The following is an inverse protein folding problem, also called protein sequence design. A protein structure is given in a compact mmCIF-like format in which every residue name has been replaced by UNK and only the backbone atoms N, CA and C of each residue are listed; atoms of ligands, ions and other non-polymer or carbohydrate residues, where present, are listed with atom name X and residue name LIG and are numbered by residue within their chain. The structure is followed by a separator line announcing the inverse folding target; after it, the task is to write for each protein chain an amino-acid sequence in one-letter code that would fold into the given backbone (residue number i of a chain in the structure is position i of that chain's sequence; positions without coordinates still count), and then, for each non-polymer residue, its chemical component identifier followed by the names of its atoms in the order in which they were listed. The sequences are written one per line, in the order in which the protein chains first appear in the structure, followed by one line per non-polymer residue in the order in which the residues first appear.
data_IF_909488539085
#
_entry.id   IF_909488539085
#
_cell.length_a   1.000
_cell.length_b   1.000
_cell.length_c   1.000
_cell.angle_alpha   90.00
_cell.angle_beta   90.00
_cell.angle_gamma   90.00
#
_symmetry.space_group_name_H-M   'P 1'
#
loop_
_entity.id
_entity.type
_entity.pdbx_description
1 polymer ?
#
# COMPACT_ATOMS: atom_id res chain seq x y z
N UNK A 1 2.64 -9.73 -19.44
CA UNK A 1 2.85 -9.02 -17.98
C UNK A 1 2.27 -8.12 -18.40
N UNK A 2 1.66 -7.28 -17.64
CA UNK A 2 0.75 -5.94 -17.85
C UNK A 2 1.50 -4.97 -16.54
N UNK A 3 1.39 -3.85 -16.63
CA UNK A 3 1.84 -2.88 -16.09
C UNK A 3 0.32 -1.96 -15.63
N UNK A 4 -0.05 -1.58 -14.22
CA UNK A 4 -0.94 -1.28 -13.73
C UNK A 4 -0.87 0.44 -13.13
N UNK A 5 -1.58 1.32 -13.76
CA UNK A 5 -1.13 2.94 -13.45
C UNK A 5 -2.68 3.11 -12.42
N UNK A 6 -2.66 3.86 -11.57
CA UNK A 6 -4.19 4.61 -11.40
C UNK A 6 -3.46 6.27 -11.63
N UNK A 7 -4.79 6.44 -12.46
CA UNK A 7 -4.47 8.33 -12.48
C UNK A 7 -5.47 8.66 -11.96
N UNK A 8 -4.87 9.67 -10.51
CA UNK A 8 -5.72 10.29 -9.88
C UNK A 8 -6.41 11.25 -10.48
N UNK A 9 -7.85 11.32 -10.41
CA UNK A 9 -9.13 12.40 -11.06
C UNK A 9 -10.35 12.16 -10.21
N UNK A 10 -11.42 12.86 -10.37
CA UNK A 10 -12.30 13.08 -9.91
C UNK A 10 -13.09 11.54 -9.82
N UNK A 11 -12.42 11.02 -10.66
CA UNK A 11 -13.54 9.54 -11.20
C UNK A 11 -11.99 8.59 -11.40
N UNK A 12 -11.14 8.66 -10.76
CA UNK A 12 -10.13 7.62 -11.14
C UNK A 12 -9.99 6.38 -11.87
N UNK A 13 -8.97 6.37 -13.22
CA UNK A 13 -9.22 5.58 -14.20
C UNK A 13 -8.05 4.32 -13.78
N UNK A 14 -8.36 3.24 -13.96
CA UNK A 14 -7.12 2.17 -14.26
C UNK A 14 -6.71 2.35 -15.53
N UNK A 15 -5.45 2.12 -15.66
CA UNK A 15 -4.91 2.31 -17.08
C UNK A 15 -3.68 0.35 -17.11
N UNK A 16 -4.63 -0.38 -17.76
CA UNK A 16 -3.51 -1.70 -17.85
C UNK A 16 -2.89 -1.10 -19.48
N UNK A 17 -1.71 -1.42 -19.13
CA UNK A 17 -0.50 -1.69 -20.38
C UNK A 17 -0.29 -2.95 -20.91
N UNK A 18 -0.33 -3.76 -21.66
CA UNK A 18 -0.39 -4.79 -22.06
C UNK A 18 1.38 -4.97 -22.11
N UNK A 19 2.56 -5.54 -21.86
CA UNK A 19 3.65 -5.15 -22.60
C UNK A 19 3.84 -5.85 -23.54
N UNK A 20 3.43 -7.19 -24.14
CA UNK A 20 3.55 -8.21 -25.32
C UNK A 20 2.55 -7.66 -26.50
N UNK A 21 1.78 -7.52 -26.36
CA UNK A 21 0.26 -6.44 -27.52
C UNK A 21 0.84 -4.92 -27.77
N UNK A 22 2.06 -4.42 -26.69
CA UNK A 22 1.81 -2.77 -26.65
C UNK A 22 0.21 -2.34 -26.15
N UNK A 23 -0.49 -2.66 -26.22
CA UNK A 23 -1.92 -2.30 -26.22
C UNK A 23 -2.59 -1.29 -24.81
N UNK A 24 -3.02 -0.42 -25.03
CA UNK A 24 -3.54 -0.14 -23.22
C UNK A 24 -5.03 0.11 -23.22
N UNK A 25 -5.40 -0.41 -22.51
CA UNK A 25 -6.62 -0.06 -21.91
C UNK A 25 -7.64 0.25 -20.33
N UNK A 26 -8.29 0.96 -20.26
CA UNK A 26 -9.01 1.88 -19.64
C UNK A 26 -9.76 1.42 -18.55
N UNK A 27 -9.57 1.09 -17.23
CA UNK A 27 -10.68 0.47 -16.41
C UNK A 27 -11.05 1.18 -15.52
N UNK A 28 -12.39 0.92 -15.11
CA UNK A 28 -13.27 1.75 -14.34
C UNK A 28 -13.06 1.85 -13.21
N UNK A 29 -12.31 2.75 -11.98
CA UNK A 29 -12.43 2.29 -10.51
C UNK A 29 -13.93 1.86 -10.03
N UNK A 30 -14.10 1.10 -9.12
CA UNK A 30 -14.86 0.62 -8.17
C UNK A 30 -15.83 1.94 -7.90
N UNK A 31 -17.17 1.73 -7.80
CA UNK A 31 -18.43 3.09 -7.40
C UNK A 31 -18.09 3.39 -6.36
N UNK A 32 -17.98 2.68 -5.34
CA UNK A 32 -17.75 2.40 -3.80
C UNK A 32 -16.64 2.93 -3.10
N UNK A 33 -15.25 3.14 -4.03
CA UNK A 33 -14.28 3.46 -3.54
C UNK A 33 -14.32 4.92 -3.05
N UNK A 34 -14.14 5.54 -1.51
CA UNK A 34 -13.68 7.03 -1.41
C UNK A 34 -11.99 6.93 -2.11
N UNK A 35 -12.28 7.62 -3.13
CA UNK A 35 -10.57 8.47 -3.52
C UNK A 35 -10.65 9.67 -2.88
N UNK A 36 -10.28 9.84 -1.85
CA UNK A 36 -9.35 11.46 -1.46
C UNK A 36 -8.81 11.95 -2.62
N UNK A 37 -8.52 12.98 -2.75
CA UNK A 37 -7.60 14.17 -3.36
C UNK A 37 -6.26 14.45 -3.67
N UNK A 38 -6.32 12.83 -2.33
CA UNK A 38 -4.36 12.75 -2.32
C UNK A 38 -4.26 11.07 -2.41
N UNK A 39 -5.13 10.33 -2.38
CA UNK A 39 -4.97 8.86 -2.90
C UNK A 39 -4.13 8.20 -1.80
N UNK A 40 -3.68 8.05 -0.40
CA UNK A 40 -2.95 7.78 0.26
C UNK A 40 -3.36 6.89 1.09
N UNK A 41 -4.54 6.53 1.09
CA UNK A 41 -5.73 5.36 2.00
C UNK A 41 -5.74 4.61 0.63
N UNK A 42 -5.58 4.56 -0.32
CA UNK A 42 -6.07 3.56 -1.44
C UNK A 42 -5.07 2.88 -2.42
N UNK A 43 -4.82 1.57 -2.52
CA UNK A 43 -3.69 1.20 -3.51
C UNK A 43 -4.56 0.21 -4.33
N UNK A 44 -3.40 0.21 -5.02
CA UNK A 44 -3.70 -1.05 -6.71
C UNK A 44 -2.59 -1.97 -6.00
N UNK A 45 -3.12 -3.36 -5.90
CA UNK A 45 -2.49 -4.43 -5.23
C UNK A 45 -2.66 -5.34 -6.75
N UNK A 46 -1.69 -6.62 -6.44
CA UNK A 46 -2.30 -8.19 -7.12
C UNK A 46 -2.35 -8.75 -5.84
N UNK A 47 -4.18 -9.50 -6.19
CA UNK A 47 -4.81 -10.59 -5.33
C UNK A 47 -5.26 -11.62 -6.23
N UNK A 48 -4.31 -12.65 -6.06
CA UNK A 48 -4.86 -13.80 -6.83
C UNK A 48 -4.54 -13.79 -8.37
N UNK A 49 -3.30 -13.42 -8.30
CA UNK A 49 -3.24 -12.49 -10.39
C UNK A 49 -4.46 -12.12 -10.88
N UNK A 50 -4.94 -11.34 -9.93
CA UNK A 50 -6.02 -10.19 -10.04
C UNK A 50 -6.21 -9.16 -10.01
N UNK A 51 -6.03 -7.98 -10.17
CA UNK A 51 -6.58 -6.82 -10.26
C UNK A 51 -7.46 -6.76 -9.03
N UNK A 52 -6.43 -5.88 -7.88
CA UNK A 52 -7.71 -5.13 -6.54
C UNK A 52 -7.06 -4.13 -6.27
N UNK A 53 -7.99 -3.50 -5.58
CA UNK A 53 -7.99 -2.29 -4.72
C UNK A 53 -7.93 -2.52 -3.41
N UNK A 54 -6.99 -1.88 -2.48
CA UNK A 54 -7.28 -2.09 -1.11
C UNK A 54 -7.45 -0.33 -0.65
N UNK A 55 -8.43 -0.11 0.17
CA UNK A 55 -9.03 1.02 1.02
C UNK A 55 -8.89 0.58 2.35
N UNK A 56 -7.88 1.17 3.37
CA UNK A 56 -7.52 1.17 4.23
C UNK A 56 -7.60 2.34 5.19
N UNK A 57 -8.26 3.11 4.84
CA UNK A 57 -8.62 4.39 5.92
C UNK A 57 -9.45 4.64 6.89
N UNK A 58 -10.10 3.45 7.28
CA UNK A 58 -10.20 2.99 8.36
C UNK A 58 -9.69 1.92 8.90
N UNK A 59 -8.50 1.37 9.00
CA UNK A 59 -7.71 0.46 9.57
C UNK A 59 -6.75 0.75 10.58
N UNK A 60 -6.66 2.08 10.75
CA UNK A 60 -5.81 2.66 11.83
C UNK A 60 -6.93 2.76 12.84
N UNK A 61 -8.27 3.45 12.84
CA UNK A 61 -9.51 3.53 13.83
C UNK A 61 -9.93 2.21 13.99
N UNK A 62 -10.19 1.61 13.25
CA UNK A 62 -11.37 0.16 13.58
C UNK A 62 -11.20 -1.18 12.91
N UNK A 63 -9.63 -0.61 12.77
CA UNK A 63 -9.24 -2.27 12.10
C UNK A 63 -9.57 -2.62 10.72
N UNK A 64 -10.46 -1.73 10.31
CA UNK A 64 -11.06 -2.30 9.10
C UNK A 64 -10.20 -1.84 7.42
N UNK A 65 -10.23 -3.04 6.28
CA UNK A 65 -9.60 -2.27 5.14
C UNK A 65 -11.04 -3.10 4.53
N UNK A 66 -11.49 -2.87 3.19
CA UNK A 66 -12.43 -2.28 1.97
C UNK A 66 -11.02 -3.13 0.74
N UNK A 67 -11.07 -4.46 0.27
CA UNK A 67 -10.76 -5.09 -0.92
C UNK A 67 -12.29 -4.78 -1.75
N UNK A 68 -11.27 -4.32 -3.06
CA UNK A 68 -12.37 -4.82 -4.35
C UNK A 68 -11.79 -5.28 -5.48
N UNK A 69 -12.34 -6.25 -5.68
CA UNK A 69 -11.42 -7.16 -6.76
C UNK A 69 -12.08 -7.57 -8.16
N UNK A 70 -11.23 -7.47 -9.07
CA UNK A 70 -12.01 -7.19 -10.49
C UNK A 70 -11.81 -8.66 -10.83
N UNK A 71 -13.27 -8.74 -11.04
CA UNK A 71 -13.90 -10.20 -11.23
C UNK A 71 -14.10 -10.26 -12.93
N UNK A 72 -14.29 -9.35 -13.59
CA UNK A 72 -14.53 -9.69 -15.15
C UNK A 72 -14.03 -8.26 -15.45
N UNK A 73 -12.60 -7.76 -16.60
CA UNK A 73 -12.31 -6.90 -17.02
C UNK A 73 -13.05 -6.40 -18.07
N UNK A 74 -13.63 -7.44 -18.67
CA UNK A 74 -14.39 -7.13 -20.03
C UNK A 74 -16.27 -6.28 -19.59
N UNK A 75 -16.86 -6.65 -18.21
CA UNK A 75 -17.97 -5.88 -17.93
C UNK A 75 -17.65 -5.10 -17.22
N UNK A 76 -16.08 -4.96 -16.36
CA UNK A 76 -15.70 -3.96 -15.31
C UNK A 76 -16.54 -4.51 -13.84
N UNK A 77 -16.48 -5.68 -13.81
CA UNK A 77 -17.45 -6.09 -12.75
C UNK A 77 -15.91 -6.02 -11.52
N UNK A 78 -16.60 -5.64 -10.15
CA UNK A 78 -15.76 -5.47 -9.21
C UNK A 78 -16.59 -5.87 -7.74
N UNK A 79 -15.85 -7.64 -7.01
CA UNK A 79 -16.57 -7.83 -6.26
C UNK A 79 -16.01 -7.28 -5.12
N UNK A 80 -16.81 -7.02 -3.47
CA UNK A 80 -15.94 -6.04 -2.63
C UNK A 80 -16.57 -7.07 -1.64
N UNK A 81 -15.00 -7.04 -0.78
CA UNK A 81 -14.56 -7.83 0.53
C UNK A 81 -14.43 -7.11 1.15
N UNK A 82 -15.12 -7.10 3.07
CA UNK A 82 -14.28 -6.59 4.03
C UNK A 82 -13.60 -7.22 4.77
N UNK A 83 -12.68 -6.62 5.62
CA UNK A 83 -11.36 -7.15 6.07
C UNK A 83 -11.59 -6.24 7.25
N UNK A 84 -11.15 -7.70 8.76
CA UNK A 84 -10.83 -6.28 9.92
C UNK A 84 -9.96 -7.34 10.62
N UNK A 85 -8.99 -6.83 10.72
CA UNK A 85 -7.79 -7.06 11.73
C UNK A 85 -8.67 -7.41 12.90
N UNK A 86 -7.45 -8.72 13.61
CA UNK A 86 -7.68 -8.80 15.16
C UNK A 86 -7.14 -7.94 16.06
N UNK A 87 -8.49 -7.83 16.89
CA UNK A 87 -7.98 -6.75 17.66
C UNK A 87 -6.81 -7.06 18.35
N UNK A 88 -5.99 -8.48 18.82
CA UNK A 88 -4.71 -8.58 19.55
C UNK A 88 -3.06 -7.85 18.29
N UNK A 89 -3.65 -7.85 16.76
CA UNK A 89 -2.72 -7.26 15.90
C UNK A 89 -2.90 -5.67 15.85
N UNK A 90 -3.63 -4.96 16.30
CA UNK A 90 -4.27 -3.19 16.47
C UNK A 90 -3.33 -2.48 17.16
N UNK A 91 -2.54 -3.23 18.37
CA UNK A 91 -1.52 -2.60 18.54
C UNK A 91 -0.60 -2.02 17.84
N UNK A 92 0.18 -3.27 16.84
CA UNK A 92 0.53 -3.05 15.28
C UNK A 92 0.62 -1.26 14.46
N UNK A 93 -0.48 -1.67 14.54
CA UNK A 93 -1.27 -0.39 13.70
C UNK A 93 -1.80 0.96 14.38
N UNK A 94 -2.00 0.87 15.98
CA UNK A 94 -2.00 2.17 16.90
C UNK A 94 -1.03 2.71 16.71
N UNK A 95 0.20 2.17 17.18
CA UNK A 95 1.85 2.84 17.32
C UNK A 95 1.85 3.70 16.56
N UNK A 96 1.54 3.74 15.47
CA UNK A 96 1.70 4.51 14.15
C UNK A 96 0.57 5.81 14.04
N UNK A 97 -0.22 5.60 14.68
CA UNK A 97 -1.35 6.74 14.87
C UNK A 97 -1.92 7.14 16.06
N UNK A 98 -1.29 6.90 17.63
CA UNK A 98 -1.42 7.37 18.32
C UNK A 98 -1.14 8.39 19.04
N UNK A 99 0.17 9.11 18.58
CA UNK A 99 0.61 10.45 18.68
C UNK A 99 1.36 10.84 17.13
N UNK A 100 1.15 10.58 15.92
CA UNK A 100 2.32 10.58 14.95
C UNK A 100 1.33 11.28 13.67
N UNK A 101 2.56 12.35 13.36
CA UNK A 101 2.60 12.70 12.23
C UNK A 101 2.54 11.57 10.96
N UNK A 102 2.08 10.47 10.80
CA UNK A 102 2.34 9.24 10.24
C UNK A 102 1.48 9.13 9.59
N UNK A 103 1.24 8.04 8.38
CA UNK A 103 0.26 7.06 8.04
C UNK A 103 0.81 5.89 7.28
N UNK A 104 0.06 4.49 7.70
CA UNK A 104 0.70 3.62 6.81
C UNK A 104 0.28 3.95 5.38
N UNK A 105 1.13 3.64 4.51
CA UNK A 105 1.18 3.90 3.04
C UNK A 105 1.54 2.10 2.46
N UNK A 106 0.16 1.53 1.35
CA UNK A 106 1.04 0.50 0.83
C UNK A 106 2.14 0.74 -0.52
N UNK A 107 2.55 -0.43 -0.17
CA UNK A 107 3.54 -0.18 -1.45
C UNK A 107 3.99 -1.27 -2.50
N UNK A 108 3.09 -2.22 -2.58
CA UNK A 108 2.57 -2.91 -3.27
C UNK A 108 2.20 -4.40 -2.53
N UNK A 109 2.57 -5.37 -3.44
CA UNK A 109 2.26 -6.48 -2.80
C UNK A 109 3.49 -7.81 -3.08
N UNK A 110 4.40 -9.02 -2.36
CA UNK A 110 5.18 -9.93 -2.34
C UNK A 110 4.66 -10.90 -3.60
N UNK A 111 5.69 -11.72 -3.84
CA UNK A 111 5.31 -12.89 -4.26
C UNK A 111 4.19 -14.08 -3.56
N UNK A 112 4.31 -14.13 -2.23
CA UNK A 112 3.18 -14.50 -2.03
C UNK A 112 2.11 -13.77 -1.79
N UNK A 113 1.80 -12.51 -2.11
CA UNK A 113 0.55 -11.88 -1.79
C UNK A 113 0.36 -11.12 -0.75
N UNK A 114 1.30 -11.04 -0.14
CA UNK A 114 1.55 -10.51 1.10
C UNK A 114 1.66 -8.76 0.86
N UNK A 115 0.47 -7.91 1.44
CA UNK A 115 0.29 -6.45 1.08
C UNK A 115 1.44 -6.04 1.88
N UNK A 116 2.36 -5.03 1.35
CA UNK A 116 3.30 -4.53 2.18
C UNK A 116 2.90 -3.16 2.78
N UNK A 117 2.88 -2.60 3.63
CA UNK A 117 2.31 -1.42 4.51
C UNK A 117 3.41 -1.23 5.35
N UNK A 118 3.98 0.49 5.39
CA UNK A 118 4.81 1.33 5.68
C UNK A 118 4.62 2.47 6.10
N UNK A 119 5.14 3.04 7.12
CA UNK A 119 5.17 4.26 7.41
C UNK A 119 5.26 5.26 7.12
N UNK A 120 4.51 6.23 6.44
CA UNK A 120 4.69 7.34 5.75
C UNK A 120 4.46 8.76 6.40
N UNK A 121 5.25 9.76 6.14
CA UNK A 121 5.10 11.00 7.23
C UNK A 121 4.18 11.82 5.87
N UNK A 122 3.09 12.42 6.91
CA UNK A 122 2.20 13.06 6.74
C UNK A 122 2.19 14.68 6.89
N UNK A 123 3.25 14.85 7.47
CA UNK A 123 3.55 16.10 7.72
C UNK A 123 4.73 16.55 6.41
N UNK A 124 5.04 17.52 5.70
CA UNK A 124 5.73 18.00 4.72
C UNK A 124 6.05 19.56 5.32
N UNK A 125 6.86 19.97 5.85
CA UNK A 125 7.00 21.45 5.59
C UNK A 125 8.08 21.77 4.87
N UNK A 126 7.26 23.04 4.57
CA UNK A 126 7.95 23.92 3.74
C UNK A 126 8.68 24.81 4.56
N UNK A 127 10.16 24.48 4.26
CA UNK A 127 10.89 25.59 4.95
C UNK A 127 12.12 26.20 3.77
N UNK A 128 12.11 27.36 3.70
CA UNK A 128 13.12 27.85 2.11
C UNK A 128 12.47 27.28 0.97
N UNK A 129 11.04 27.66 0.89
CA UNK A 129 10.37 26.88 -0.46
C UNK A 129 11.00 25.80 -0.79
N UNK A 130 11.63 24.69 0.27
CA UNK A 130 11.62 23.65 0.08
C UNK A 130 11.00 22.60 0.95
N UNK A 131 10.86 21.58 0.20
CA UNK A 131 10.11 20.31 1.48
C UNK A 131 10.62 19.60 1.97
N UNK A 132 10.79 19.78 3.49
CA UNK A 132 11.18 18.86 4.26
C UNK A 132 10.40 18.29 5.34
N UNK A 133 10.69 16.29 5.03
CA UNK A 133 10.22 15.88 5.40
C UNK A 133 10.88 15.41 6.56
N UNK A 134 9.98 15.53 7.85
CA UNK A 134 10.24 15.66 9.43
C UNK A 134 11.10 14.30 9.46
N UNK A 135 11.92 13.98 10.23
CA UNK A 135 12.68 12.90 10.66
C UNK A 135 11.41 11.96 11.52
N UNK A 136 11.57 10.74 11.03
CA UNK A 136 10.82 9.51 11.75
C UNK A 136 11.36 9.76 13.46
N UNK A 137 10.18 10.01 13.96
CA UNK A 137 10.99 10.14 15.50
C UNK A 137 11.09 8.44 16.12
N UNK A 138 11.38 7.72 15.15
CA UNK A 138 11.71 6.31 15.44
C UNK A 138 12.83 5.67 14.58
N UNK A 139 13.45 5.12 15.66
CA UNK A 139 15.10 4.75 14.85
C UNK A 139 15.09 2.79 14.19
N UNK A 140 13.72 2.82 14.53
CA UNK A 140 13.03 1.79 13.65
C UNK A 140 12.84 1.67 12.54
N UNK A 141 12.94 1.25 11.22
CA UNK A 141 12.51 0.44 9.85
C UNK A 141 11.96 -0.35 9.84
N UNK A 142 10.50 -0.51 9.87
CA UNK A 142 9.74 -1.61 9.96
C UNK A 142 8.91 -1.46 8.75
N UNK A 143 8.47 -2.79 8.83
CA UNK A 143 6.97 -2.86 7.51
C UNK A 143 6.72 -3.87 8.10
N UNK A 144 4.93 -3.67 7.39
CA UNK A 144 3.91 -4.48 8.29
C UNK A 144 3.91 -5.51 6.97
N UNK A 145 3.48 -6.64 7.34
CA UNK A 145 3.38 -7.18 6.18
C UNK A 145 1.56 -7.94 6.23
N UNK A 146 0.69 -7.90 5.77
CA UNK A 146 -0.78 -8.03 5.53
C UNK A 146 -0.84 -9.12 4.61
N UNK A 147 -1.30 -10.68 5.41
CA UNK A 147 -2.25 -11.50 4.39
C UNK A 147 -3.22 -11.44 4.51
N UNK A 148 -3.83 -11.26 3.20
CA UNK A 148 -5.55 -10.79 2.84
C UNK A 148 -6.35 -12.45 2.99
N UNK A 149 -5.33 -13.33 2.78
CA UNK A 149 -6.05 -14.53 2.66
C UNK A 149 -6.21 -15.65 4.40
N UNK A 150 -5.27 -15.19 4.81
CA UNK A 150 -5.13 -15.50 6.37
C UNK A 150 -5.59 -14.41 7.51
N UNK A 151 -5.57 -13.28 6.80
CA UNK A 151 -6.24 -12.13 7.54
C UNK A 151 -5.28 -11.90 8.66
N UNK A 152 -4.15 -11.64 8.41
CA UNK A 152 -3.28 -11.60 9.36
C UNK A 152 -2.10 -10.69 9.35
N UNK A 153 -1.65 -10.01 9.94
CA UNK A 153 -0.46 -8.69 9.90
C UNK A 153 0.51 -9.28 10.77
N UNK A 154 2.16 -9.24 10.33
CA UNK A 154 3.18 -9.15 10.91
C UNK A 154 4.35 -8.16 10.89
N UNK A 155 4.88 -7.97 11.43
CA UNK A 155 5.83 -7.05 11.67
C UNK A 155 6.96 -7.38 11.71
N UNK A 156 8.24 -6.67 10.29
CA UNK A 156 9.56 -6.88 10.25
C UNK A 156 10.03 -5.67 10.21
N UNK A 157 10.86 -5.63 11.35
CA UNK A 157 11.77 -5.18 11.69
C UNK A 157 12.85 -5.28 10.33
N UNK A 158 13.56 -4.17 10.20
CA UNK A 158 14.84 -3.59 9.38
C UNK A 158 15.97 -3.39 10.14
N UNK A 159 16.85 -4.29 9.79
CA UNK A 159 18.24 -4.33 11.04
C UNK A 159 19.22 -3.26 10.32
N UNK A 160 19.94 -2.34 10.38
CA UNK A 160 20.80 -1.40 10.17
C UNK A 160 21.44 -1.78 9.58
N UNK A 161 21.32 -1.72 8.37
CA UNK A 161 22.63 -1.85 7.32
C UNK A 161 23.03 -0.64 6.64
N UNK A 162 21.74 0.14 6.59
CA UNK A 162 22.43 1.70 5.33
C UNK A 162 21.24 2.85 5.36
N UNK A 163 22.04 3.29 5.79
CA UNK A 163 21.34 4.99 5.84
C UNK A 163 20.03 5.09 5.54
N UNK A 164 18.91 5.07 5.62
CA UNK A 164 17.77 4.83 4.87
C UNK A 164 17.06 6.52 4.69
N UNK A 165 17.75 6.80 5.93
CA UNK A 165 17.33 8.33 5.52
C UNK A 165 18.13 9.38 4.45
N UNK A 166 18.73 8.93 3.68
CA UNK A 166 18.68 9.62 2.48
C UNK A 166 18.26 9.16 1.34
N UNK A 167 17.17 8.49 1.39
CA UNK A 167 15.91 8.18 0.30
C UNK A 167 15.18 8.95 0.65
N UNK A 168 15.03 9.87 0.43
CA UNK A 168 13.31 10.84 0.23
C UNK A 168 12.14 10.42 -0.12
N UNK A 169 12.17 8.72 -0.84
CA UNK A 169 11.34 8.24 -1.28
C UNK A 169 11.50 6.94 -1.39
N UNK A 170 10.71 5.93 -0.25
CA UNK A 170 10.57 4.23 -0.09
C UNK A 170 10.02 4.42 -1.54
N UNK A 171 10.52 4.01 -2.40
CA UNK A 171 10.72 3.21 -3.61
C UNK A 171 10.96 1.76 -3.10
N UNK A 172 9.81 0.95 -3.02
CA UNK A 172 10.39 -0.32 -2.73
C UNK A 172 11.29 -1.10 -4.13
N UNK A 173 12.00 -0.67 -4.49
CA UNK A 173 12.97 -1.45 -5.48
C UNK A 173 13.77 -2.23 -4.97
N UNK A 174 13.56 -3.82 -5.58
CA UNK A 174 14.13 -4.60 -4.86
C UNK A 174 14.15 -5.46 -4.28
N UNK A 175 12.50 -5.18 -3.00
CA UNK A 175 12.43 -6.30 -2.44
C UNK A 175 12.31 -7.90 -3.50
N UNK A 176 12.20 -7.53 -4.64
CA UNK A 176 12.22 -8.88 -4.98
C UNK A 176 13.53 -9.74 -5.71
N UNK A 177 14.70 -8.98 -5.37
CA UNK A 177 16.20 -9.38 -4.94
C UNK A 177 16.45 -9.98 -3.68
N UNK A 178 15.66 -9.75 -2.24
CA UNK A 178 15.57 -9.90 -0.68
C UNK A 178 15.00 -11.16 -0.76
N UNK A 179 14.13 -12.31 -1.51
CA UNK A 179 14.42 -13.80 -1.02
C UNK A 179 15.55 -13.96 -0.48
N UNK A 180 16.61 -13.40 -0.37
CA UNK A 180 17.87 -13.79 0.39
C UNK A 180 17.71 -12.87 1.65
N UNK A 181 16.57 -13.06 2.55
CA UNK A 181 16.90 -12.63 3.78
C UNK A 181 16.09 -14.31 3.95
N UNK A 182 16.77 -15.30 3.07
CA UNK A 182 17.29 -16.59 4.06
C UNK A 182 18.31 -16.46 5.24
N UNK A 183 18.16 -17.19 6.13
CA UNK A 183 19.47 -17.20 7.48
C UNK A 183 20.02 -16.10 7.22
N UNK A 184 20.09 -15.34 8.74
CA UNK A 184 21.01 -15.80 9.48
C UNK A 184 20.15 -14.99 10.61
#
# INVERSE_FOLDING_TARGET
MYYLALVPSLKPVFVRFDISSEETRLLKAPEHVTWPYQCFQTAVIEYDGRIAVLGHADLAKDGVMKLWVMEDEEKNMWSRKTLVLHPSQMNMVNMNNANGTYYLRVHGTTRNGDVILAPHNRIRKVINRRLHVLPQGTTFFYVLLYNIQKNHLRKIEIEDGSNCFLNKRLDVNGLDDTENLMYL
#
